data_IF_204117879869
#
_entry.id   IF_204117879869
#
_cell.length_a   1.000
_cell.length_b   1.000
_cell.length_c   1.000
_cell.angle_alpha   90.00
_cell.angle_beta   90.00
_cell.angle_gamma   90.00
#
_symmetry.space_group_name_H-M   'P 1'
#
loop_
_entity.id
_entity.type
_entity.pdbx_description
1 polymer ?
#
# COMPACT_ATOMS: atom_id res chain seq x y z
N UNK A 1 2.60 33.63 82.69
CA UNK A 1 1.97 32.58 81.63
C UNK A 1 3.37 31.34 81.53
N UNK A 2 3.06 29.95 82.06
CA UNK A 2 3.70 28.91 82.36
C UNK A 2 4.36 28.67 80.45
N UNK A 3 5.59 28.94 80.62
CA UNK A 3 6.65 28.82 79.47
C UNK A 3 6.08 27.12 78.58
N UNK A 4 5.94 26.68 79.81
CA UNK A 4 5.35 24.81 79.49
C UNK A 4 4.11 24.69 78.89
N UNK A 5 2.77 25.56 79.10
CA UNK A 5 1.68 25.37 78.35
C UNK A 5 1.96 26.25 77.40
N UNK A 6 2.90 26.90 76.88
CA UNK A 6 2.69 27.69 75.60
C UNK A 6 3.60 26.54 74.33
N UNK A 7 4.78 25.85 75.08
CA UNK A 7 5.13 24.51 74.04
C UNK A 7 4.26 23.34 73.84
N UNK A 8 3.41 23.33 75.10
CA UNK A 8 2.25 21.97 74.37
C UNK A 8 1.44 22.55 73.36
N UNK A 9 0.92 23.44 73.34
CA UNK A 9 0.08 24.80 72.21
C UNK A 9 0.98 24.72 70.94
N UNK A 10 2.33 25.16 70.85
CA UNK A 10 3.01 24.85 69.81
C UNK A 10 3.11 23.45 69.16
N UNK A 11 3.25 22.73 69.79
CA UNK A 11 3.95 21.18 69.59
C UNK A 11 2.63 20.69 69.00
N UNK A 12 1.44 21.25 69.48
CA UNK A 12 -0.15 20.62 69.04
C UNK A 12 -0.67 21.46 68.10
N UNK A 13 -0.43 22.76 67.97
CA UNK A 13 -0.45 23.32 66.24
C UNK A 13 0.78 22.53 65.04
N UNK A 14 2.03 22.16 65.69
CA UNK A 14 2.58 21.63 64.64
C UNK A 14 2.15 20.28 63.99
N UNK A 15 2.27 19.36 65.04
CA UNK A 15 1.31 18.09 64.73
C UNK A 15 0.33 18.22 64.03
N UNK A 16 -0.62 18.94 64.20
CA UNK A 16 -2.19 19.34 63.15
C UNK A 16 -1.77 19.85 61.80
N UNK A 17 -0.92 20.19 62.14
CA UNK A 17 -0.43 21.20 60.54
C UNK A 17 0.28 19.61 60.06
N UNK A 18 0.89 19.08 60.14
CA UNK A 18 1.72 17.70 59.66
C UNK A 18 0.60 16.69 59.53
N UNK A 19 -0.38 16.26 60.54
CA UNK A 19 -1.27 15.38 59.84
C UNK A 19 -2.29 16.14 58.66
N UNK A 20 -2.61 17.13 58.69
CA UNK A 20 -3.60 17.94 57.74
C UNK A 20 -2.64 17.48 56.20
N UNK A 21 -1.39 18.11 56.32
CA UNK A 21 -0.31 17.85 54.90
C UNK A 21 -0.14 16.49 54.66
N UNK A 22 -0.27 15.75 55.42
CA UNK A 22 -0.04 13.94 55.52
C UNK A 22 -1.40 13.52 54.93
N UNK A 23 -2.43 13.65 55.15
CA UNK A 23 -3.72 13.80 54.68
C UNK A 23 -3.79 14.09 53.08
N UNK A 24 -3.09 15.50 53.24
CA UNK A 24 -3.31 16.14 51.56
C UNK A 24 -2.46 14.91 50.71
N UNK A 25 -1.03 14.46 51.45
CA UNK A 25 -0.29 13.48 50.41
C UNK A 25 -0.75 12.60 50.17
N UNK A 26 -1.28 12.15 51.04
CA UNK A 26 -2.45 10.22 50.52
C UNK A 26 -3.05 10.59 49.56
N UNK A 27 -4.04 11.95 49.75
CA UNK A 27 -4.88 11.82 48.75
C UNK A 27 -4.21 12.04 47.56
N UNK A 28 -3.08 12.59 47.15
CA UNK A 28 -2.78 12.83 45.92
C UNK A 28 -1.59 11.41 45.67
N UNK A 29 -1.02 10.68 46.17
CA UNK A 29 -0.75 9.62 46.09
C UNK A 29 -1.63 8.73 45.19
N UNK A 30 -3.16 8.50 45.80
CA UNK A 30 -3.81 7.57 45.39
C UNK A 30 -4.70 8.01 43.92
N UNK A 31 -4.50 9.48 43.85
CA UNK A 31 -4.94 10.02 42.43
C UNK A 31 -3.59 9.25 41.43
N UNK A 32 -2.27 9.29 41.78
CA UNK A 32 -1.34 9.46 40.76
C UNK A 32 -1.47 8.06 40.70
N UNK A 33 -1.56 7.42 41.47
CA UNK A 33 -1.94 5.47 41.34
C UNK A 33 -2.92 5.09 40.13
N UNK A 34 -3.87 5.63 40.81
CA UNK A 34 -5.09 5.67 39.70
C UNK A 34 -4.92 6.09 38.55
N UNK A 35 -4.35 7.25 38.44
CA UNK A 35 -3.89 8.15 36.89
C UNK A 35 -3.09 6.93 36.30
N UNK A 36 -2.19 6.39 36.91
CA UNK A 36 -0.61 5.46 36.35
C UNK A 36 -1.84 4.40 35.33
N UNK A 37 -2.38 4.06 36.65
CA UNK A 37 -3.25 2.63 36.19
C UNK A 37 -3.98 2.65 34.90
N UNK A 38 -4.80 3.83 34.76
CA UNK A 38 -5.88 3.97 33.70
C UNK A 38 -4.99 4.56 32.50
N UNK A 39 -3.69 4.77 32.77
CA UNK A 39 -2.61 5.35 31.16
C UNK A 39 -2.70 3.80 30.78
N UNK A 40 -1.51 3.14 31.97
CA UNK A 40 -1.27 1.71 31.54
C UNK A 40 -2.33 1.15 30.89
N UNK A 41 -3.99 0.58 31.38
CA UNK A 41 -4.50 0.27 30.50
C UNK A 41 -5.18 0.91 29.88
N UNK A 42 -5.20 2.14 29.35
CA UNK A 42 -5.24 3.26 28.19
C UNK A 42 -4.33 2.61 26.78
N UNK A 43 -3.15 2.15 27.51
CA UNK A 43 -2.10 1.81 26.15
C UNK A 43 -2.21 0.79 25.74
N UNK A 44 -2.63 -0.57 26.75
CA UNK A 44 -3.05 -1.75 26.45
C UNK A 44 -4.17 -2.01 25.20
N UNK A 45 -5.15 -0.50 25.71
CA UNK A 45 -6.14 -1.02 25.34
C UNK A 45 -5.98 -0.94 23.17
N UNK A 46 -4.96 0.64 23.84
CA UNK A 46 -4.47 1.02 22.06
C UNK A 46 -3.73 -0.18 21.35
N UNK A 47 -3.07 -1.12 21.99
CA UNK A 47 -2.61 -1.90 21.39
C UNK A 47 -2.91 -3.27 21.37
N UNK A 48 -4.44 -3.17 21.64
CA UNK A 48 -5.37 -4.25 21.40
C UNK A 48 -5.94 -3.98 20.25
N UNK A 49 -6.62 -2.71 20.06
CA UNK A 49 -7.28 -2.03 18.89
C UNK A 49 -6.38 -2.08 17.32
N UNK A 50 -4.97 -1.71 17.68
CA UNK A 50 -4.15 -2.23 16.64
C UNK A 50 -3.88 -3.79 16.11
N UNK A 51 -4.04 -4.53 17.12
CA UNK A 51 -3.80 -6.11 16.67
C UNK A 51 -4.99 -6.14 16.15
N UNK A 52 -6.36 -5.46 16.44
CA UNK A 52 -7.17 -6.03 15.54
C UNK A 52 -7.55 -5.03 14.14
N UNK A 53 -6.91 -4.15 13.83
CA UNK A 53 -6.47 -3.42 12.28
C UNK A 53 -5.08 -4.66 11.67
N UNK A 54 -4.71 -5.20 12.64
CA UNK A 54 -3.72 -5.91 11.81
C UNK A 54 -4.75 -7.32 11.45
N UNK A 55 -5.07 -7.92 12.31
CA UNK A 55 -6.28 -9.12 12.52
C UNK A 55 -6.93 -8.79 11.01
N UNK A 56 -7.83 -7.40 11.02
CA UNK A 56 -8.63 -7.61 9.76
C UNK A 56 -7.76 -7.00 8.61
N UNK A 57 -7.05 -7.01 8.31
CA UNK A 57 -5.70 -6.90 7.07
C UNK A 57 -5.21 -8.27 6.84
N UNK A 58 -5.27 -9.28 7.43
CA UNK A 58 -5.00 -10.56 7.55
C UNK A 58 -6.55 -11.51 6.73
N UNK A 59 -7.12 -11.29 7.54
CA UNK A 59 -8.51 -11.66 7.18
C UNK A 59 -9.13 -11.20 5.83
N UNK A 60 -8.80 -9.53 5.84
CA UNK A 60 -9.56 -8.99 4.08
C UNK A 60 -8.51 -9.57 3.00
N UNK A 61 -7.41 -10.03 3.25
CA UNK A 61 -6.48 -10.38 2.36
C UNK A 61 -6.90 -11.85 1.63
N UNK A 62 -7.51 -12.56 2.22
CA UNK A 62 -8.42 -14.17 2.69
C UNK A 62 -9.37 -14.16 1.89
N UNK A 63 -10.59 -13.21 2.45
CA UNK A 63 -11.59 -13.04 2.29
C UNK A 63 -12.49 -11.75 2.32
N UNK A 64 -12.96 -11.39 1.11
CA UNK A 64 -13.32 -9.71 0.90
C UNK A 64 -14.59 -9.54 1.71
N UNK A 65 -15.75 -10.87 2.11
CA UNK A 65 -16.80 -10.35 2.52
C UNK A 65 -16.69 -10.63 3.77
N UNK A 66 -15.03 -10.44 4.57
CA UNK A 66 -14.82 -10.06 6.17
C UNK A 66 -15.70 -9.22 6.60
N UNK A 67 -16.41 -9.34 7.42
CA UNK A 67 -17.37 -8.07 8.71
C UNK A 67 -16.65 -7.35 9.49
N UNK A 68 -15.59 -8.15 10.14
CA UNK A 68 -15.53 -8.28 11.40
C UNK A 68 -15.58 -9.18 12.65
N UNK A 69 -14.79 -9.26 13.39
CA UNK A 69 -15.15 -10.05 15.15
C UNK A 69 -15.44 -9.51 15.98
N UNK A 70 -16.28 -9.92 16.96
CA UNK A 70 -16.74 -9.04 18.04
C UNK A 70 -16.12 -9.96 19.52
N UNK A 71 -15.49 -9.22 20.47
CA UNK A 71 -15.22 -9.53 22.01
C UNK A 71 -14.10 -11.10 21.67
N UNK A 72 -13.11 -10.84 20.93
CA UNK A 72 -12.34 -11.35 20.68
C UNK A 72 -11.08 -11.21 21.59
N UNK A 73 -10.73 -12.44 22.48
CA UNK A 73 -9.78 -12.53 23.46
C UNK A 73 -8.61 -12.23 23.46
N UNK A 74 -7.55 -11.21 23.72
CA UNK A 74 -6.05 -11.17 23.62
C UNK A 74 -5.43 -10.75 24.90
N UNK A 75 -4.54 -11.79 25.59
CA UNK A 75 -3.73 -10.72 26.70
C UNK A 75 -4.82 -10.51 27.33
N UNK A 76 -4.62 -9.64 28.37
CA UNK A 76 -5.55 -8.72 29.28
C UNK A 76 -6.56 -8.82 29.05
N UNK A 77 -7.08 -8.50 27.70
CA UNK A 77 -8.17 -7.78 27.17
C UNK A 77 -8.81 -8.54 25.86
N UNK A 78 -10.08 -7.64 25.44
CA UNK A 78 -10.27 -8.09 24.20
C UNK A 78 -11.01 -7.04 23.48
N UNK A 79 -10.95 -7.24 21.94
CA UNK A 79 -11.08 -6.28 21.11
C UNK A 79 -12.14 -6.78 20.41
N UNK A 80 -13.21 -5.40 19.69
CA UNK A 80 -14.20 -5.92 18.36
C UNK A 80 -12.87 -5.24 17.03
N UNK A 81 -13.97 -5.81 16.16
CA UNK A 81 -13.45 -5.46 14.60
C UNK A 81 -14.69 -4.98 13.92
N UNK A 82 -14.81 -3.78 13.27
CA UNK A 82 -15.73 -3.84 12.14
C UNK A 82 -15.36 -3.58 11.13
N UNK A 83 -15.72 -4.01 9.95
CA UNK A 83 -15.48 -3.81 8.59
C UNK A 83 -16.69 -3.42 7.83
N UNK A 84 -16.98 -1.98 7.27
CA UNK A 84 -17.28 -2.04 6.03
C UNK A 84 -17.12 -1.55 4.65
N UNK A 85 -17.89 -1.55 3.62
CA UNK A 85 -17.41 -0.83 2.24
C UNK A 85 -17.11 0.77 2.37
N UNK A 86 -16.28 0.71 2.33
CA UNK A 86 -15.79 2.51 1.92
C UNK A 86 -16.67 3.29 0.35
N UNK A 87 -16.67 4.35 0.34
CA UNK A 87 -17.00 5.38 -0.62
C UNK A 87 -16.50 4.92 -1.77
N UNK A 88 -15.23 4.63 -1.88
CA UNK A 88 -14.75 4.00 -3.22
C UNK A 88 -14.64 2.29 -3.06
N UNK A 89 -14.68 1.92 -4.76
CA UNK A 89 -15.24 0.76 -4.76
C UNK A 89 -13.33 -0.07 -3.95
N UNK A 90 -13.66 -1.32 -3.85
CA UNK A 90 -13.02 -2.22 -3.41
C UNK A 90 -11.74 -1.74 -1.84
N UNK A 91 -12.61 -0.38 -1.91
CA UNK A 91 -12.28 0.06 -0.42
C UNK A 91 -13.25 -0.44 0.89
N UNK A 92 -12.20 -0.36 1.78
CA UNK A 92 -12.88 -1.07 3.57
C UNK A 92 -12.47 -0.05 4.67
N UNK A 93 -13.60 0.54 5.12
CA UNK A 93 -13.46 0.92 6.22
C UNK A 93 -13.25 -0.13 7.21
N UNK A 94 -11.96 0.00 8.23
CA UNK A 94 -11.77 -1.04 9.19
C UNK A 94 -11.71 0.00 10.71
N UNK A 95 -12.64 -0.55 11.61
CA UNK A 95 -12.61 0.04 12.93
C UNK A 95 -12.21 -0.56 13.90
N UNK A 96 -10.88 -0.96 14.63
CA UNK A 96 -10.63 -1.92 15.87
C UNK A 96 -11.01 -1.06 17.19
N UNK A 97 -11.50 -1.65 18.49
CA UNK A 97 -11.60 -0.77 19.32
C UNK A 97 -11.40 -2.00 20.76
N UNK A 98 -10.01 -1.91 20.86
CA UNK A 98 -9.61 -2.54 22.20
C UNK A 98 -10.16 -1.82 23.72
N UNK A 99 -10.39 -3.31 24.17
CA UNK A 99 -10.90 -3.09 25.90
C UNK A 99 -10.32 -3.63 26.78
N UNK A 100 -9.97 -2.99 27.98
CA UNK A 100 -9.06 -3.16 28.88
C UNK A 100 -9.91 -2.68 30.57
N UNK A 101 -10.19 -4.05 31.37
CA UNK A 101 -10.02 -5.68 30.65
C UNK A 101 -11.02 -6.05 29.91
N UNK A 102 -12.38 -5.68 30.06
CA UNK A 102 -13.08 -6.32 29.05
C UNK A 102 -14.89 -5.25 28.31
N UNK A 103 -15.00 -5.60 27.62
CA UNK A 103 -16.18 -4.60 27.11
C UNK A 103 -16.95 -3.69 28.24
N UNK A 104 -17.33 -4.28 29.55
CA UNK A 104 -18.49 -4.70 30.39
C UNK A 104 -18.53 -4.44 31.84
N UNK A 105 -16.71 -4.23 32.33
CA UNK A 105 -16.28 -3.47 33.58
C UNK A 105 -16.14 -2.01 33.49
N UNK A 106 -17.01 -1.30 34.50
CA UNK A 106 -17.12 -0.28 34.90
C UNK A 106 -15.70 0.47 35.16
N UNK A 107 -15.39 1.58 34.48
CA UNK A 107 -14.01 2.12 34.45
C UNK A 107 -13.08 1.50 33.58
N UNK A 108 -13.33 0.67 32.69
CA UNK A 108 -12.20 0.06 31.39
C UNK A 108 -11.67 1.10 30.64
N UNK A 109 -10.68 0.91 30.00
CA UNK A 109 -10.03 1.52 29.05
C UNK A 109 -10.51 1.11 27.75
N UNK A 110 -10.92 1.91 27.02
CA UNK A 110 -11.72 1.96 25.68
C UNK A 110 -10.90 2.89 24.77
N UNK A 111 -9.97 2.12 23.71
CA UNK A 111 -9.06 2.68 22.73
C UNK A 111 -9.97 2.45 21.07
N UNK A 112 -10.06 2.97 19.98
CA UNK A 112 -10.14 2.64 19.11
C UNK A 112 -9.52 3.25 17.93
N UNK A 113 -9.32 2.66 16.81
CA UNK A 113 -8.56 3.29 15.89
C UNK A 113 -9.55 2.60 14.32
N UNK A 114 -8.97 3.72 13.49
CA UNK A 114 -9.72 2.89 12.30
C UNK A 114 -8.95 3.77 10.91
N UNK A 115 -8.89 2.37 10.25
CA UNK A 115 -7.90 2.19 9.22
C UNK A 115 -9.00 2.11 8.16
N UNK A 116 -8.65 3.04 7.09
CA UNK A 116 -9.08 3.15 5.62
C UNK A 116 -8.20 1.72 4.49
N UNK A 117 -8.69 1.18 3.95
CA UNK A 117 -7.89 -0.77 3.38
C UNK A 117 -8.57 -0.66 1.90
N UNK A 118 -7.51 0.06 1.40
CA UNK A 118 -8.16 -0.51 -0.09
C UNK A 118 -7.80 -2.64 -0.32
N UNK A 119 -8.62 -3.37 -0.92
CA UNK A 119 -7.99 -4.75 -1.31
C UNK A 119 -7.51 -4.31 -3.01
N UNK A 120 -6.53 -4.88 -3.14
CA UNK A 120 -6.08 -5.23 -4.20
C UNK A 120 -6.76 -6.09 -5.31
N UNK A 121 -7.63 -5.43 -6.00
CA UNK A 121 -8.02 -5.93 -7.23
C UNK A 121 -6.68 -6.77 -7.45
N UNK A 122 -6.95 -8.31 -8.13
CA UNK A 122 -6.64 -8.81 -8.96
C UNK A 122 -5.62 -8.05 -9.85
N UNK A 123 -4.30 -7.71 -10.23
CA UNK A 123 -4.05 -7.03 -11.91
C UNK A 123 -4.23 -8.29 -13.12
N UNK A 124 -5.17 -8.09 -13.92
CA UNK A 124 -5.12 -9.22 -14.64
C UNK A 124 -4.64 -8.62 -16.18
N UNK A 125 -3.65 -9.57 -16.60
CA UNK A 125 -2.74 -9.31 -17.57
C UNK A 125 -2.80 -10.45 -18.66
N UNK A 126 -3.60 -10.02 -19.47
CA UNK A 126 -3.72 -11.38 -20.42
C UNK A 126 -2.62 -11.24 -21.97
N UNK A 127 -1.68 -10.47 -21.71
CA UNK A 127 -0.35 -10.59 -23.03
C UNK A 127 0.94 -10.14 -21.97
N UNK A 128 1.94 -10.19 -22.67
CA UNK A 128 2.94 -9.40 -22.42
C UNK A 128 3.01 -8.38 -23.22
N UNK A 129 2.21 -8.05 -23.99
CA UNK A 129 2.66 -7.20 -24.39
C UNK A 129 1.00 -6.16 -25.34
N UNK A 130 0.35 -5.08 -24.39
CA UNK A 130 -1.14 -4.87 -24.96
C UNK A 130 -1.10 -3.65 -25.26
N UNK A 131 -1.50 -2.91 -26.34
CA UNK A 131 -1.45 -2.03 -26.99
C UNK A 131 -3.26 -1.30 -27.45
N UNK A 132 -3.47 -0.07 -27.09
CA UNK A 132 -4.19 0.37 -27.75
C UNK A 132 -4.12 0.90 -29.57
N UNK A 133 -3.06 1.16 -29.75
CA UNK A 133 -2.33 1.25 -31.12
C UNK A 133 -1.59 0.39 -32.14
N UNK A 134 -1.36 0.91 -33.06
CA UNK A 134 -0.52 0.00 -34.24
C UNK A 134 0.81 -0.80 -33.26
N UNK A 135 1.04 -2.18 -33.85
CA UNK A 135 2.16 -2.76 -32.73
C UNK A 135 3.18 -2.64 -34.12
N UNK A 136 4.21 -2.58 -34.02
CA UNK A 136 5.52 -3.01 -35.48
C UNK A 136 6.82 -3.66 -34.12
N UNK A 137 6.85 -4.89 -34.55
CA UNK A 137 8.29 -5.48 -34.09
C UNK A 137 9.11 -6.05 -34.93
N UNK A 138 10.35 -5.27 -35.04
CA UNK A 138 11.36 -5.68 -36.04
C UNK A 138 12.85 -5.73 -35.81
N UNK A 139 13.71 -6.35 -36.11
CA UNK A 139 15.14 -6.73 -36.36
C UNK A 139 15.68 -8.03 -35.42
N UNK A 140 15.79 -8.16 -34.37
CA UNK A 140 15.90 -9.90 -33.72
C UNK A 140 15.17 -9.32 -32.35
N UNK A 141 14.15 -8.60 -32.34
CA UNK A 141 13.59 -8.80 -30.91
C UNK A 141 12.57 -9.79 -30.59
N UNK A 142 12.24 -10.28 -29.51
CA UNK A 142 11.43 -11.66 -28.91
C UNK A 142 10.37 -10.91 -28.16
N UNK A 143 9.70 -11.28 -27.84
CA UNK A 143 8.15 -11.08 -26.96
C UNK A 143 7.55 -12.14 -26.86
N UNK A 144 7.70 -12.71 -25.49
CA UNK A 144 7.32 -14.24 -25.07
C UNK A 144 5.93 -14.16 -24.27
N UNK A 145 4.85 -14.12 -24.57
CA UNK A 145 3.62 -14.39 -23.50
C UNK A 145 3.42 -15.38 -22.82
N UNK A 146 4.00 -16.76 -23.13
CA UNK A 146 4.25 -18.04 -22.44
C UNK A 146 2.78 -18.44 -22.69
N UNK A 147 1.98 -18.88 -21.06
CA UNK A 147 0.41 -19.15 -21.42
C UNK A 147 -0.34 -17.75 -21.63
N UNK A 148 0.20 -16.46 -21.70
CA UNK A 148 -0.60 -15.44 -22.16
C UNK A 148 -0.73 -15.08 -23.54
N UNK A 149 -1.07 -14.26 -24.22
CA UNK A 149 -1.21 -13.40 -25.56
C UNK A 149 0.69 -12.69 -25.40
N UNK A 150 1.46 -13.29 -26.86
CA UNK A 150 2.13 -12.43 -26.96
C UNK A 150 1.83 -10.63 -26.67
N UNK A 151 1.42 -10.77 -27.88
CA UNK A 151 0.99 -9.36 -28.48
C UNK A 151 -0.41 -9.44 -28.64
N UNK A 152 -1.32 -8.20 -28.15
CA UNK A 152 -2.67 -7.70 -27.94
C UNK A 152 -2.67 -6.65 -28.53
N UNK A 153 -3.55 -6.11 -29.57
CA UNK A 153 -3.77 -5.11 -29.95
C UNK A 153 -5.09 -4.75 -30.53
N UNK A 154 -4.98 -3.58 -30.46
CA UNK A 154 -6.50 -2.62 -31.23
C UNK A 154 -6.25 -2.72 -32.90
N UNK A 155 -4.83 -2.19 -32.66
CA UNK A 155 -4.53 -1.66 -34.26
C UNK A 155 -3.92 -2.89 -34.94
N UNK A 156 -3.27 -2.44 -36.02
CA UNK A 156 -2.30 -3.57 -37.20
C UNK A 156 -1.71 -4.09 -36.46
N UNK A 157 -0.87 -5.34 -36.01
CA UNK A 157 0.01 -5.68 -35.42
C UNK A 157 1.61 -6.22 -37.05
N UNK A 158 2.49 -5.95 -36.89
CA UNK A 158 3.47 -6.17 -37.82
C UNK A 158 4.75 -6.95 -37.17
N UNK A 159 4.79 -7.85 -37.23
CA UNK A 159 6.16 -8.72 -37.31
C UNK A 159 7.21 -9.05 -38.42
N UNK A 160 8.80 -8.38 -38.35
CA UNK A 160 8.87 -8.17 -39.48
C UNK A 160 10.52 -8.56 -39.11
N UNK A 161 11.04 -9.16 -39.89
CA UNK A 161 12.73 -9.27 -40.28
C UNK A 161 13.19 -10.68 -39.10
N UNK A 162 14.11 -10.96 -38.49
CA UNK A 162 14.52 -11.85 -37.47
C UNK A 162 13.68 -11.52 -36.45
N UNK A 163 12.71 -11.09 -35.93
CA UNK A 163 11.80 -11.08 -34.76
C UNK A 163 11.09 -11.64 -34.78
N UNK A 164 10.95 -12.18 -33.28
CA UNK A 164 10.17 -13.46 -32.93
C UNK A 164 8.99 -12.99 -31.92
N UNK A 165 7.69 -13.62 -31.75
CA UNK A 165 6.61 -13.72 -31.07
C UNK A 165 5.78 -14.88 -30.56
N UNK A 166 5.81 -15.10 -29.53
CA UNK A 166 5.63 -16.16 -28.73
C UNK A 166 4.11 -16.31 -28.11
N UNK A 167 3.77 -17.16 -28.01
CA UNK A 167 2.53 -16.75 -26.97
C UNK A 167 1.00 -18.09 -27.27
N UNK A 168 0.47 -17.99 -26.33
CA UNK A 168 -1.24 -18.54 -26.66
C UNK A 168 -1.99 -17.70 -26.85
N UNK A 169 -2.38 -16.87 -27.47
CA UNK A 169 -1.54 -17.10 -29.35
C UNK A 169 -1.20 -16.31 -29.13
N UNK A 170 0.03 -16.07 -30.22
CA UNK A 170 0.95 -15.18 -30.00
C UNK A 170 0.63 -13.99 -30.39
N UNK A 171 -0.27 -14.10 -31.51
CA UNK A 171 -0.85 -12.07 -31.51
C UNK A 171 -2.18 -12.23 -31.57
N UNK A 172 -3.47 -11.19 -30.89
CA UNK A 172 -4.47 -11.46 -31.17
C UNK A 172 -4.72 -9.97 -31.10
N UNK A 173 -6.59 -9.42 -31.64
CA UNK A 173 -6.74 -8.51 -31.34
C UNK A 173 -7.66 -8.20 -29.77
N UNK A 174 -7.95 -7.31 -29.08
CA UNK A 174 -8.27 -7.04 -28.20
C UNK A 174 -8.76 -5.50 -27.80
N UNK A 175 -9.61 -5.51 -27.50
CA UNK A 175 -9.70 -3.68 -26.65
C UNK A 175 -8.61 -3.68 -25.76
N UNK A 176 -8.26 -2.41 -25.96
CA UNK A 176 -7.28 -1.97 -24.64
C UNK A 176 -7.89 -1.41 -23.28
N UNK A 177 -7.86 -2.01 -22.24
CA UNK A 177 -8.52 -2.13 -21.09
C UNK A 177 -8.38 -0.66 -20.36
N UNK A 178 -9.26 -0.10 -19.34
CA UNK A 178 -9.08 0.62 -18.52
C UNK A 178 -8.07 0.70 -17.42
N UNK A 179 -7.74 1.74 -17.41
CA UNK A 179 -6.19 1.43 -16.25
C UNK A 179 -6.70 1.01 -15.09
N UNK A 180 -8.17 0.86 -14.45
CA UNK A 180 -9.52 0.44 -13.27
C UNK A 180 -9.53 -1.28 -13.72
N UNK A 181 -9.57 -1.67 -15.23
CA UNK A 181 -9.77 -2.83 -15.48
C UNK A 181 -8.48 -3.08 -15.24
N UNK A 182 -7.17 -3.06 -15.79
CA UNK A 182 -5.61 -3.54 -15.09
C UNK A 182 -5.25 -3.61 -13.68
N UNK A 183 -5.72 -2.58 -13.31
CA UNK A 183 -4.91 -2.60 -11.85
C UNK A 183 -6.12 -2.99 -10.92
N UNK A 184 -7.09 -2.92 -10.92
CA UNK A 184 -8.50 -2.69 -10.11
C UNK A 184 -8.50 -1.98 -9.21
N UNK A 185 -7.38 -0.27 -9.38
CA UNK A 185 -7.07 0.98 -8.54
C UNK A 185 -7.81 2.24 -9.41
N UNK A 186 -7.61 3.30 -9.19
CA UNK A 186 -8.27 4.38 -9.78
C UNK A 186 -6.30 4.91 -10.39
N UNK A 187 -6.32 5.71 -11.04
CA UNK A 187 -4.95 5.78 -11.59
C UNK A 187 -4.66 7.21 -9.88
N UNK A 188 -5.56 7.73 -9.23
CA UNK A 188 -5.36 8.69 -8.28
C UNK A 188 -4.61 8.04 -6.92
N UNK A 189 -5.64 6.75 -6.60
CA UNK A 189 -4.95 5.92 -5.69
C UNK A 189 -3.41 5.50 -5.69
N UNK A 190 -3.28 4.47 -7.22
CA UNK A 190 -1.04 4.41 -7.49
C UNK A 190 -1.07 5.86 -7.37
N UNK A 191 -1.15 6.54 -7.85
CA UNK A 191 -0.31 8.08 -7.71
C UNK A 191 0.05 8.24 -6.57
N UNK A 192 -0.88 8.18 -5.69
CA UNK A 192 -1.05 8.46 -4.44
C UNK A 192 0.00 7.31 -3.34
N UNK A 193 0.23 6.80 -3.70
CA UNK A 193 1.79 5.34 -3.15
C UNK A 193 2.77 5.64 -4.20
N UNK A 194 2.92 6.37 -5.03
CA UNK A 194 4.23 6.34 -5.73
C UNK A 194 4.78 7.31 -5.96
N UNK A 195 6.22 7.30 -6.42
CA UNK A 195 7.21 8.24 -6.38
C UNK A 195 7.09 9.11 -7.84
N UNK A 196 6.58 10.51 -7.41
CA UNK A 196 6.68 11.16 -8.61
C UNK A 196 7.49 12.05 -9.05
N UNK A 197 7.48 11.81 -10.57
CA UNK A 197 8.74 12.57 -11.57
C UNK A 197 7.68 13.58 -12.56
N UNK A 198 7.79 14.79 -12.57
CA UNK A 198 7.24 16.00 -13.41
C UNK A 198 8.03 16.49 -14.32
N UNK A 199 7.93 15.96 -15.63
CA UNK A 199 8.81 16.06 -16.68
C UNK A 199 10.04 16.37 -16.61
N UNK A 200 10.54 14.64 -16.53
CA UNK A 200 11.98 13.67 -15.99
C UNK A 200 13.60 14.47 -16.87
N UNK A 201 12.72 15.26 -18.10
CA UNK A 201 13.47 15.37 -19.60
C UNK A 201 15.12 14.90 -18.54
N UNK A 202 16.57 14.45 -19.68
CA UNK A 202 16.12 13.00 -20.36
C UNK A 202 16.00 11.80 -19.56
N UNK A 203 16.22 11.79 -18.19
CA UNK A 203 16.44 10.38 -17.96
C UNK A 203 15.57 10.90 -16.28
N UNK A 204 14.79 9.62 -15.73
CA UNK A 204 14.69 9.18 -14.41
C UNK A 204 15.82 8.96 -13.77
N UNK A 205 15.96 9.50 -12.30
CA UNK A 205 17.05 8.97 -11.44
C UNK A 205 16.84 7.21 -11.15
N UNK A 206 17.71 6.39 -11.29
CA UNK A 206 18.31 5.21 -10.69
C UNK A 206 18.24 5.17 -9.64
N UNK A 207 17.37 4.16 -9.12
CA UNK A 207 16.32 2.76 -9.94
C UNK A 207 15.13 3.46 -9.64
N UNK A 208 14.49 2.62 -10.86
CA UNK A 208 13.13 3.09 -10.31
C UNK A 208 12.09 1.77 -9.94
N UNK A 209 11.64 1.84 -8.32
CA UNK A 209 11.57 1.10 -7.59
C UNK A 209 10.13 1.21 -7.13
N UNK A 210 9.82 0.11 -7.18
CA UNK A 210 8.15 0.14 -6.51
C UNK A 210 6.96 0.82 -7.17
N UNK A 211 6.78 1.67 -6.79
CA UNK A 211 5.34 2.40 -8.15
C UNK A 211 6.09 3.83 -8.11
N UNK A 212 6.29 3.90 -9.29
CA UNK A 212 6.87 5.08 -10.12
C UNK A 212 5.87 5.86 -11.14
N UNK A 213 5.63 7.00 -10.80
CA UNK A 213 4.70 7.88 -11.36
C UNK A 213 5.29 9.02 -12.19
N UNK A 214 5.22 9.04 -13.82
CA UNK A 214 5.75 9.90 -14.62
C UNK A 214 4.78 10.58 -14.74
N UNK A 215 4.82 12.05 -14.63
CA UNK A 215 3.98 13.07 -15.35
C UNK A 215 5.08 13.71 -16.67
N UNK A 216 4.48 13.25 -17.83
CA UNK A 216 5.23 13.16 -18.71
C UNK A 216 5.31 12.44 -20.06
N UNK A 217 6.52 12.77 -20.59
CA UNK A 217 6.82 11.93 -21.52
C UNK A 217 8.59 10.97 -20.75
N UNK A 218 8.98 10.35 -20.91
CA UNK A 218 10.05 8.96 -19.85
C UNK A 218 10.96 8.74 -21.33
N UNK A 219 12.27 8.96 -20.46
CA UNK A 219 13.25 7.96 -21.66
C UNK A 219 14.28 7.01 -20.48
N UNK A 220 14.42 5.99 -20.60
CA UNK A 220 15.26 5.12 -19.87
C UNK A 220 16.25 4.58 -21.13
N UNK A 221 17.32 5.72 -21.29
CA UNK A 221 18.27 5.51 -22.40
C UNK A 221 19.84 5.07 -21.59
N UNK A 222 19.69 5.35 -20.54
CA UNK A 222 21.28 4.47 -19.95
C UNK A 222 21.62 2.92 -20.03
N UNK A 223 22.69 2.96 -20.58
CA UNK A 223 22.72 1.08 -20.63
C UNK A 223 23.51 0.25 -18.61
N UNK A 224 22.29 -0.52 -18.43
CA UNK A 224 22.63 -1.13 -17.39
C UNK A 224 21.64 0.42 -16.55
N UNK A 225 20.03 0.24 -16.94
CA UNK A 225 19.62 1.08 -15.38
C UNK A 225 18.74 -0.17 -15.46
N UNK A 226 18.26 -0.15 -14.13
CA UNK A 226 17.51 -1.57 -13.52
C UNK A 226 16.54 -0.89 -13.01
N UNK A 227 14.95 -1.38 -12.87
CA UNK A 227 13.81 -1.02 -11.90
C UNK A 227 13.35 -2.63 -11.96
N UNK A 228 12.24 -2.24 -10.96
CA UNK A 228 11.14 -3.14 -10.32
C UNK A 228 9.85 -2.65 -9.98
N UNK A 229 9.13 -3.15 -10.38
CA UNK A 229 7.73 -2.45 -9.89
C UNK A 229 6.59 -2.16 -10.97
N UNK A 230 6.10 -0.91 -10.74
CA UNK A 230 5.08 -0.58 -11.96
C UNK A 230 5.43 0.94 -12.21
N UNK A 231 5.64 0.91 -13.46
CA UNK A 231 5.72 2.82 -13.80
C UNK A 231 4.45 2.96 -14.41
N UNK A 232 3.97 4.09 -14.83
CA UNK A 232 3.06 4.77 -15.05
C UNK A 232 3.32 6.03 -15.63
N UNK A 233 3.56 6.24 -17.09
CA UNK A 233 3.92 7.24 -18.22
C UNK A 233 2.46 8.11 -18.83
N UNK A 234 1.99 9.61 -18.33
CA UNK A 234 1.03 9.49 -19.00
C UNK A 234 1.55 10.72 -20.27
N UNK A 235 2.42 10.73 -20.49
CA UNK A 235 2.87 10.72 -22.18
C UNK A 235 3.79 9.05 -22.82
N UNK A 236 4.28 9.86 -23.46
CA UNK A 236 5.13 8.39 -24.32
C UNK A 236 6.53 8.08 -23.59
N UNK A 237 6.87 6.87 -23.93
CA UNK A 237 8.05 6.15 -23.27
C UNK A 237 8.84 5.95 -24.05
N UNK A 238 10.13 5.83 -23.82
CA UNK A 238 11.28 5.82 -24.72
C UNK A 238 12.25 4.64 -24.47
N UNK A 239 12.68 3.75 -24.41
CA UNK A 239 13.59 2.55 -23.86
C UNK A 239 14.44 2.10 -24.89
N UNK A 240 15.85 2.33 -24.09
CA UNK A 240 16.92 1.48 -25.73
C UNK A 240 17.90 1.12 -24.78
N UNK A 241 17.66 1.16 -23.28
CA UNK A 241 18.47 -0.39 -22.81
C UNK A 241 18.04 0.12 -21.49
N UNK A 242 18.18 -1.25 -20.61
CA UNK A 242 18.00 -1.54 -19.29
C UNK A 242 16.99 -2.69 -19.28
N UNK A 243 17.10 -3.24 -17.86
CA UNK A 243 16.26 -4.18 -17.70
C UNK A 243 15.21 -4.12 -16.31
N UNK A 244 14.11 -4.16 -16.85
CA UNK A 244 13.03 -4.11 -15.49
C UNK A 244 12.25 -5.47 -15.32
N UNK A 245 11.93 -5.07 -14.29
CA UNK A 245 10.90 -6.66 -13.90
C UNK A 245 9.79 -5.83 -13.19
N UNK A 246 8.56 -6.07 -13.72
CA UNK A 246 7.51 -5.65 -13.80
C UNK A 246 6.40 -5.19 -14.35
N UNK A 247 5.16 -3.94 -13.87
CA UNK A 247 4.24 -3.46 -15.50
C UNK A 247 4.65 -2.09 -15.51
N UNK A 248 4.80 -2.14 -16.74
CA UNK A 248 5.11 -0.80 -17.68
C UNK A 248 3.61 -0.34 -18.04
N UNK A 249 2.97 1.17 -17.34
CA UNK A 249 1.61 1.32 -18.28
C UNK A 249 1.98 2.83 -19.15
N UNK A 250 1.48 2.99 -19.81
CA UNK A 250 1.96 4.20 -20.89
C UNK A 250 0.96 4.76 -21.69
N UNK A 251 0.36 6.12 -21.58
CA UNK A 251 -1.04 6.55 -22.17
C UNK A 251 -0.74 6.93 -23.14
N UNK A 252 0.92 7.08 -23.55
CA UNK A 252 0.96 7.50 -25.06
C UNK A 252 1.53 6.58 -25.64
N UNK A 253 2.79 6.90 -26.82
CA UNK A 253 3.45 5.64 -27.71
C UNK A 253 4.94 4.85 -26.97
N UNK A 254 5.10 3.73 -26.85
CA UNK A 254 6.01 3.58 -26.53
C UNK A 254 7.36 2.83 -27.75
N UNK A 255 8.48 3.27 -27.38
CA UNK A 255 9.61 2.87 -28.39
C UNK A 255 10.51 2.62 -27.58
N UNK A 256 10.74 0.98 -28.09
CA UNK A 256 11.81 -0.08 -27.65
C UNK A 256 12.53 0.18 -28.55
N UNK A 257 14.02 0.20 -28.21
CA UNK A 257 15.14 -0.25 -29.20
C UNK A 257 16.37 -0.87 -28.78
N UNK A 258 17.42 -1.28 -29.43
CA UNK A 258 18.58 -1.44 -28.39
C UNK A 258 17.99 -3.27 -27.48
N UNK A 259 18.90 -2.90 -26.48
CA UNK A 259 18.71 -4.10 -25.90
C UNK A 259 18.25 -3.96 -24.62
N UNK A 260 17.16 -4.22 -24.79
CA UNK A 260 16.00 -3.89 -23.31
C UNK A 260 15.56 -5.35 -23.07
N UNK A 261 15.22 -5.93 -21.61
CA UNK A 261 14.88 -6.75 -21.26
C UNK A 261 13.91 -6.40 -19.75
N UNK A 262 12.79 -7.00 -20.77
CA UNK A 262 11.40 -7.02 -19.80
C UNK A 262 11.14 -8.20 -19.15
N UNK A 263 10.77 -8.62 -17.81
CA UNK A 263 9.74 -9.37 -17.41
C UNK A 263 8.44 -8.99 -16.38
N UNK A 264 7.53 -9.47 -17.26
CA UNK A 264 6.59 -9.11 -16.45
C UNK A 264 5.62 -8.47 -17.64
N UNK A 265 4.96 -7.40 -17.58
CA UNK A 265 3.95 -6.78 -19.14
C UNK A 265 3.99 -5.98 -19.01
N UNK A 266 3.74 -5.01 -20.61
CA UNK A 266 3.68 -3.65 -20.87
C UNK A 266 1.86 -3.58 -21.82
N UNK A 267 1.63 -2.08 -21.00
CA UNK A 267 0.67 -1.75 -21.74
C UNK A 267 0.74 -0.15 -22.48
N UNK A 268 0.28 0.10 -23.10
CA UNK A 268 0.74 0.83 -24.23
C UNK A 268 -0.73 1.11 -24.73
N UNK A 269 -1.49 2.92 -24.31
CA UNK A 269 -2.61 3.36 -24.89
C UNK A 269 -2.45 3.77 -26.25
N UNK A 270 -0.98 4.22 -26.55
CA UNK A 270 -0.62 4.60 -27.95
C UNK A 270 -0.23 3.30 -28.78
N UNK A 271 0.70 3.82 -29.96
CA UNK A 271 0.76 2.92 -30.81
C UNK A 271 2.68 2.29 -30.29
N UNK A 272 2.79 1.06 -30.58
CA UNK A 272 4.23 0.43 -29.81
C UNK A 272 4.89 0.13 -30.93
N UNK A 273 6.47 0.72 -31.07
CA UNK A 273 7.37 -0.01 -31.71
C UNK A 273 8.56 -0.80 -30.75
N UNK A 274 8.56 -1.83 -31.36
CA UNK A 274 9.99 -2.90 -30.44
C UNK A 274 10.76 -3.35 -31.70
N UNK A 275 12.26 -2.89 -31.43
CA UNK A 275 13.21 -2.63 -32.63
C UNK A 275 14.13 -3.35 -31.63
N UNK A 276 15.69 -3.41 -32.65
CA UNK A 276 16.46 -4.15 -31.92
C UNK A 276 17.01 -5.52 -31.31
N UNK A 277 17.27 -6.02 -30.63
CA UNK A 277 17.63 -7.16 -30.00
C UNK A 277 16.78 -6.87 -28.67
N UNK A 278 15.38 -6.31 -28.15
CA UNK A 278 14.69 -6.59 -27.08
C UNK A 278 14.20 -7.72 -26.69
N UNK A 279 14.10 -7.77 -25.17
CA UNK A 279 13.32 -8.97 -24.89
C UNK A 279 11.93 -9.15 -23.86
N UNK A 280 11.19 -9.47 -24.11
CA UNK A 280 10.00 -8.85 -23.47
C UNK A 280 9.43 -9.92 -23.00
N UNK A 281 9.60 -10.38 -21.48
CA UNK A 281 8.67 -11.58 -21.26
C UNK A 281 7.94 -11.70 -20.18
N UNK A 282 6.70 -12.34 -20.72
CA UNK A 282 5.34 -12.40 -19.69
C UNK A 282 5.75 -12.70 -18.30
N UNK A 283 6.10 -12.81 -17.40
CA UNK A 283 6.12 -13.24 -15.84
C UNK A 283 5.06 -13.16 -14.83
N UNK A 284 4.65 -14.14 -14.54
CA UNK A 284 3.74 -14.59 -13.64
C UNK A 284 3.64 -14.10 -12.32
N UNK A 285 4.62 -14.59 -11.96
CA UNK A 285 5.50 -14.55 -10.62
C UNK A 285 5.81 -13.57 -10.47
N UNK A 286 6.06 -12.44 -11.25
CA UNK A 286 6.72 -11.00 -10.77
C UNK A 286 5.26 -10.26 -10.67
N UNK A 287 4.04 -10.19 -11.56
CA UNK A 287 2.95 -10.05 -11.34
C UNK A 287 2.21 -10.43 -9.91
N UNK A 288 2.19 -11.80 -10.04
CA UNK A 288 1.31 -12.32 -8.79
C UNK A 288 2.49 -11.53 -7.56
N UNK A 289 4.01 -11.19 -7.34
CA UNK A 289 4.30 -10.40 -6.30
C UNK A 289 4.25 -8.94 -6.25
N UNK A 290 3.85 -8.23 -7.15
CA UNK A 290 3.27 -7.44 -7.35
C UNK A 290 1.99 -7.02 -6.63
N UNK A 291 0.58 -8.13 -6.90
CA UNK A 291 -0.32 -8.12 -6.30
C UNK A 291 -0.22 -8.17 -4.73
N UNK A 292 1.20 -8.80 -3.75
CA UNK A 292 1.49 -9.06 -2.50
C UNK A 292 2.08 -7.40 -1.93
N UNK A 293 2.72 -6.31 -2.32
CA UNK A 293 3.02 -5.70 -2.15
C UNK A 293 1.91 -4.59 -2.43
N UNK A 294 0.97 -4.28 -2.56
CA UNK A 294 -0.29 -3.77 -2.42
C UNK A 294 -1.17 -4.39 -2.41
N UNK A 295 -1.00 -5.21 -1.31
CA UNK A 295 -2.01 -5.97 -0.26
C UNK A 295 -3.42 -5.04 0.38
N UNK A 296 -2.84 -4.11 0.90
CA UNK A 296 -3.83 -2.71 1.80
C UNK A 296 -2.48 -1.90 2.33
N UNK A 297 -3.14 -0.36 1.61
CA UNK A 297 -2.69 0.64 2.31
C UNK A 297 -3.48 1.25 3.27
N UNK A 298 -3.16 1.47 4.48
CA UNK A 298 -3.88 2.21 5.34
C UNK A 298 -3.71 3.67 4.59
N UNK A 299 -4.64 4.64 3.77
CA UNK A 299 -4.98 5.53 3.42
C UNK A 299 -5.10 6.70 4.39
N UNK A 300 -5.76 6.01 5.90
CA UNK A 300 -5.69 7.47 6.99
C UNK A 300 -5.76 6.86 8.35
N UNK A 301 -5.11 7.14 9.23
CA UNK A 301 -5.41 6.41 10.55
C UNK A 301 -5.66 7.73 11.41
N UNK A 302 -6.76 7.20 12.24
CA UNK A 302 -7.17 8.25 13.28
C UNK A 302 -7.43 7.12 14.43
N UNK A 303 -6.81 8.12 15.50
CA UNK A 303 -7.11 7.50 17.26
C UNK A 303 -8.06 8.50 17.79
N UNK A 304 -9.19 7.82 18.27
CA UNK A 304 -10.15 8.58 19.03
C UNK A 304 -9.92 8.39 20.60
N UNK A 305 -10.10 8.64 21.73
CA UNK A 305 -9.99 8.99 23.08
C UNK A 305 -11.37 8.38 23.32
#
# INVERSE_FOLDING_TARGET
MNQKGLVLILVLSITLLLVIISAVFINVTVREVNMVRQGNDSTRAFYLAEAGIERALTELSQDQSYTGETNVSLGEGVYDVSVSTGSITNTFNVVATGYVPDKTSTGRAERSVSATVAASASIDVSSALMTGGAVSVSGSADIDGGDVAGVTGEGSIVVQGDADVDGDPPTTYGLFPTFEEIFGATEDEIKSMATIYTDPKPNIPDPANGITWIEGSASFTKSGWRGDGIIVVTGSLTMTGGEFSGIIYCKGAIQIAGNVDIEGAIFAAGAVSVTGNADIEYDSEVIGNLNQVYPYAITSWNESN
#
